data_IF_486324835646
#
_entry.id   IF_486324835646
#
_cell.length_a   1.000
_cell.length_b   1.000
_cell.length_c   1.000
_cell.angle_alpha   90.00
_cell.angle_beta   90.00
_cell.angle_gamma   90.00
#
_symmetry.space_group_name_H-M   'P 1'
#
loop_
_entity.id
_entity.type
_entity.pdbx_description
1 polymer ?
#
# COMPACT_ATOMS: atom_id res chain seq x y z
N UNK A 1 1.60 -18.03 4.20
CA UNK A 1 0.51 -17.39 4.99
C UNK A 1 0.16 -16.09 4.82
N UNK A 2 -1.08 -15.85 4.74
CA UNK A 2 -1.43 -13.91 4.42
C UNK A 2 -1.15 -13.84 5.79
N UNK A 3 -0.22 -11.96 4.47
CA UNK A 3 0.16 -11.22 5.76
C UNK A 3 -0.55 -10.74 5.70
N UNK A 4 -1.04 -10.14 7.71
CA UNK A 4 -1.96 -9.14 7.48
C UNK A 4 -1.37 -8.05 7.75
N UNK A 5 -2.13 -6.58 7.24
CA UNK A 5 -1.94 -5.23 7.50
C UNK A 5 -1.73 -4.97 8.73
N UNK A 6 -0.98 -4.25 9.21
CA UNK A 6 -0.97 -3.85 11.08
C UNK A 6 -1.19 -2.65 10.83
N UNK A 7 -1.02 -1.54 10.26
CA UNK A 7 -1.77 -0.15 9.83
C UNK A 7 -3.45 -0.41 9.83
N UNK A 8 -3.85 0.40 11.37
CA UNK A 8 -4.86 0.56 10.94
C UNK A 8 -5.78 0.98 9.73
N UNK A 9 -6.62 0.95 9.04
CA UNK A 9 -7.04 1.18 7.59
C UNK A 9 -8.46 1.63 8.27
N UNK A 10 -9.02 2.78 8.47
CA UNK A 10 -10.41 3.08 8.46
C UNK A 10 -11.13 3.28 7.39
N UNK A 11 -11.63 3.33 6.62
CA UNK A 11 -13.05 3.71 5.87
C UNK A 11 -12.78 5.78 5.32
N UNK A 12 -12.55 6.22 6.58
CA UNK A 12 -12.43 7.54 6.41
C UNK A 12 -11.50 7.90 7.12
N UNK A 13 -10.19 8.18 6.57
CA UNK A 13 -8.88 8.64 7.49
C UNK A 13 -8.15 9.26 6.69
N UNK A 14 -7.70 10.64 7.16
CA UNK A 14 -6.35 11.63 6.61
C UNK A 14 -5.13 10.59 7.09
N UNK A 15 -4.59 9.82 5.31
CA UNK A 15 -3.33 9.50 5.23
C UNK A 15 -2.49 10.24 4.56
N UNK A 16 -1.10 10.08 4.84
CA UNK A 16 -0.16 10.67 4.01
C UNK A 16 0.24 9.42 2.54
N UNK A 17 0.22 9.32 1.29
CA UNK A 17 1.04 8.43 0.67
C UNK A 17 2.47 8.91 -0.04
N UNK A 18 3.26 8.73 -0.12
CA UNK A 18 4.49 8.88 -0.23
C UNK A 18 4.75 7.80 -1.78
N UNK A 19 5.49 8.70 -2.69
CA UNK A 19 5.67 7.85 -3.85
C UNK A 19 7.23 7.84 -4.25
N UNK A 20 7.95 6.85 -3.90
CA UNK A 20 9.25 7.23 -4.35
C UNK A 20 9.56 6.11 -5.44
N UNK A 21 10.64 6.73 -6.50
CA UNK A 21 11.05 6.45 -7.41
C UNK A 21 12.81 7.19 -8.08
N UNK A 22 13.41 6.42 -7.66
CA UNK A 22 15.09 6.69 -7.11
C UNK A 22 15.44 7.52 -6.43
N UNK A 23 15.85 8.90 -7.16
CA UNK A 23 16.11 9.67 -6.01
C UNK A 23 14.53 10.61 -5.81
N UNK A 24 14.02 10.58 -6.96
CA UNK A 24 12.46 11.22 -6.58
C UNK A 24 11.76 10.83 -5.45
N UNK A 25 11.25 11.93 -4.52
CA UNK A 25 10.20 11.64 -3.76
C UNK A 25 9.29 12.51 -3.98
N UNK A 26 7.68 11.76 -4.37
CA UNK A 26 6.28 12.89 -4.46
C UNK A 26 5.46 12.52 -3.04
N UNK A 27 5.10 13.38 -2.48
CA UNK A 27 4.46 13.09 -1.59
C UNK A 27 2.79 13.92 -1.69
N UNK A 28 1.63 12.76 -1.40
CA UNK A 28 0.61 13.47 -1.64
C UNK A 28 -0.50 12.95 -0.47
N UNK A 29 -1.76 13.54 -0.23
CA UNK A 29 -2.90 13.18 0.46
C UNK A 29 -3.92 11.71 0.41
N UNK A 30 -4.47 11.17 0.76
CA UNK A 30 -5.06 9.84 1.16
C UNK A 30 -6.10 9.60 1.77
N UNK A 31 -7.55 10.44 1.49
CA UNK A 31 -8.53 10.52 1.91
C UNK A 31 -9.22 9.26 2.27
N UNK A 32 -9.03 8.38 1.61
CA UNK A 32 -9.28 6.56 1.78
C UNK A 32 -8.74 5.81 1.23
N UNK A 33 -8.17 4.68 2.22
CA UNK A 33 -7.49 3.51 1.39
C UNK A 33 -7.99 1.88 1.36
N UNK A 34 -7.88 1.32 0.78
CA UNK A 34 -8.16 0.18 0.46
C UNK A 34 -7.36 -0.55 0.28
N UNK A 35 -6.73 -1.52 1.15
CA UNK A 35 -5.83 -2.64 0.66
C UNK A 35 -6.64 -4.00 0.56
N UNK A 36 -6.47 -5.00 -0.46
CA UNK A 36 -6.73 -6.55 -0.37
C UNK A 36 -5.39 -7.15 -0.80
N UNK A 37 -5.56 -8.38 -0.28
CA UNK A 37 -4.68 -9.52 -0.66
C UNK A 37 -5.49 -10.23 -1.82
N UNK A 38 -4.61 -9.98 -3.45
CA UNK A 38 -5.16 -10.80 -3.91
C UNK A 38 -4.84 -11.97 -3.51
N UNK A 39 -5.70 -12.74 -4.22
CA UNK A 39 -5.53 -14.56 -3.81
C UNK A 39 -3.83 -15.19 -4.68
N UNK A 40 -2.95 -15.79 -4.24
CA UNK A 40 -1.56 -16.55 -5.16
C UNK A 40 -2.57 -16.88 -6.08
N UNK A 41 -1.46 -16.10 -7.55
CA UNK A 41 -2.04 -17.00 -8.37
C UNK A 41 -1.47 -18.23 -8.89
N UNK A 42 -2.52 -19.48 -8.36
CA UNK A 42 -2.30 -20.65 -9.19
C UNK A 42 -1.40 -20.88 -9.86
N UNK A 43 -1.62 -20.28 -11.46
CA UNK A 43 -1.33 -20.03 -12.38
C UNK A 43 0.38 -19.49 -12.99
N UNK A 44 1.01 -19.84 -12.30
CA UNK A 44 2.81 -19.21 -12.60
C UNK A 44 3.25 -20.60 -11.75
N UNK A 45 3.29 -21.60 -12.78
CA UNK A 45 4.41 -22.56 -12.87
C UNK A 45 5.48 -21.62 -13.20
N UNK A 46 6.10 -20.90 -12.72
CA UNK A 46 7.18 -20.28 -13.14
C UNK A 46 8.44 -19.76 -11.93
N UNK A 47 9.57 -20.32 -11.97
CA UNK A 47 10.74 -20.47 -11.07
C UNK A 47 10.96 -19.13 -10.25
N UNK A 48 10.60 -20.20 -8.92
CA UNK A 48 11.52 -19.44 -7.91
C UNK A 48 11.23 -18.36 -6.54
N UNK A 49 10.02 -17.93 -6.91
CA UNK A 49 9.32 -17.39 -5.85
C UNK A 49 7.94 -17.88 -5.31
N UNK A 50 8.02 -18.85 -5.16
CA UNK A 50 7.04 -19.11 -3.43
C UNK A 50 6.90 -17.89 -2.67
N UNK A 51 5.02 -17.49 -2.63
CA UNK A 51 4.85 -17.05 -1.61
C UNK A 51 4.88 -15.08 -1.88
N UNK A 52 5.35 -14.49 -2.53
CA UNK A 52 5.49 -13.17 -2.68
C UNK A 52 3.62 -12.84 -2.66
N UNK A 53 3.38 -12.51 -1.60
CA UNK A 53 1.89 -11.63 -1.10
C UNK A 53 1.54 -10.39 -1.88
N UNK A 54 0.64 -10.29 -3.17
CA UNK A 54 0.36 -9.59 -3.76
C UNK A 54 -0.80 -8.70 -3.17
N UNK A 55 -0.85 -7.32 -3.41
CA UNK A 55 -1.67 -6.48 -3.00
C UNK A 55 -2.73 -5.84 -3.89
N UNK A 56 -3.77 -5.74 -3.71
CA UNK A 56 -4.45 -4.36 -4.46
C UNK A 56 -4.96 -2.92 -3.52
N UNK A 57 -3.95 -2.24 -3.84
CA UNK A 57 -4.24 -1.05 -3.60
C UNK A 57 -4.99 -0.15 -4.14
N UNK A 58 -5.95 0.46 -3.81
CA UNK A 58 -6.97 1.17 -3.98
C UNK A 58 -6.89 2.94 -3.19
N UNK A 59 -6.67 4.01 -3.44
CA UNK A 59 -6.70 4.74 -2.70
C UNK A 59 -7.21 6.69 -3.49
N UNK A 60 -7.70 7.44 -2.71
CA UNK A 60 -8.12 8.40 -3.36
C UNK A 60 -7.18 9.82 -2.38
N UNK A 61 -7.23 10.65 -4.00
CA UNK A 61 -6.34 12.07 -3.52
C UNK A 61 -7.67 12.96 -3.95
N UNK A 62 -8.11 13.97 -3.24
CA UNK A 62 -9.09 15.03 -3.61
C UNK A 62 -9.77 14.59 -4.89
N UNK A 63 -10.58 13.64 -4.62
CA UNK A 63 -11.91 13.08 -5.92
C UNK A 63 -10.52 12.09 -7.10
N UNK A 64 -9.35 12.01 -6.96
CA UNK A 64 -9.19 11.13 -7.98
C UNK A 64 -9.32 9.82 -7.52
N UNK A 65 -9.18 8.97 -8.02
CA UNK A 65 -8.97 7.24 -7.61
C UNK A 65 -7.48 6.95 -8.40
N UNK A 66 -7.03 6.30 -7.70
CA UNK A 66 -5.96 5.88 -7.53
C UNK A 66 -6.02 3.89 -7.72
N UNK A 67 -5.12 3.22 -8.84
CA UNK A 67 -5.38 1.92 -8.06
C UNK A 67 -3.86 1.27 -8.84
N UNK A 68 -4.02 0.30 -7.67
CA UNK A 68 -2.17 -0.35 -8.27
C UNK A 68 -2.33 -1.30 -7.26
N UNK A 69 -1.38 -2.53 -8.19
CA UNK A 69 -0.97 -3.84 -7.36
C UNK A 69 0.44 -3.98 -6.92
N UNK A 70 0.78 -4.22 -5.83
CA UNK A 70 2.01 -4.09 -5.39
C UNK A 70 2.73 -4.80 -4.38
N UNK A 71 3.76 -5.39 -3.62
CA UNK A 71 4.21 -6.57 -2.93
C UNK A 71 4.83 -5.52 -2.04
N UNK A 72 4.17 -6.42 -0.58
CA UNK A 72 4.28 -5.65 0.69
C UNK A 72 5.64 -6.07 0.65
N UNK A 73 6.74 -4.41 1.11
CA UNK A 73 7.90 -4.63 1.27
C UNK A 73 8.10 -4.01 3.40
N UNK A 74 7.27 -3.13 3.67
CA UNK A 74 7.02 -2.70 5.19
C UNK A 74 5.94 -2.86 5.68
N UNK A 75 5.87 -3.42 6.91
CA UNK A 75 4.08 -3.25 7.83
C UNK A 75 4.55 -3.47 8.85
N UNK A 76 4.50 -1.92 9.38
CA UNK A 76 4.32 -1.48 10.68
C UNK A 76 3.40 -1.02 11.26
N UNK A 77 2.74 -0.33 12.42
CA UNK A 77 1.48 -0.15 13.15
C UNK A 77 1.18 1.35 12.60
N UNK A 78 2.58 2.00 12.26
CA UNK A 78 2.35 3.28 11.93
C UNK A 78 1.89 3.66 9.92
N UNK A 79 2.57 2.58 9.80
CA UNK A 79 2.89 2.70 8.06
C UNK A 79 2.96 1.48 7.41
N UNK A 80 3.14 1.62 5.91
CA UNK A 80 2.76 0.24 5.20
C UNK A 80 3.51 0.82 3.73
N UNK A 81 4.14 0.15 3.48
CA UNK A 81 5.18 0.19 2.02
C UNK A 81 4.58 -1.01 1.08
N UNK A 82 4.58 -0.77 -0.29
CA UNK A 82 4.46 -1.20 -1.68
C UNK A 82 5.37 -1.15 -2.65
N UNK A 83 5.75 -2.08 -2.82
CA UNK A 83 6.47 -1.67 -4.07
C UNK A 83 5.75 -2.12 -5.54
N UNK A 84 5.50 -1.55 -6.30
CA UNK A 84 4.97 -1.38 -7.64
C UNK A 84 5.43 -1.19 -8.73
N UNK A 85 6.29 -2.03 -9.59
CA UNK A 85 6.67 -1.19 -10.81
C UNK A 85 7.84 -0.86 -10.96
N UNK A 86 8.78 -0.61 -9.86
CA UNK A 86 9.53 -0.24 -9.24
C UNK A 86 9.87 1.63 -8.77
N UNK A 87 8.47 1.02 -7.93
CA UNK A 87 8.31 2.62 -7.08
C UNK A 87 7.67 2.03 -5.49
N UNK A 88 8.02 3.08 -4.80
CA UNK A 88 7.86 2.27 -3.52
C UNK A 88 6.95 2.99 -3.36
N UNK A 89 5.71 3.01 -2.93
CA UNK A 89 4.48 3.39 -2.20
C UNK A 89 4.11 3.11 -0.89
N UNK A 90 4.23 3.94 0.15
CA UNK A 90 4.18 4.24 1.51
C UNK A 90 3.02 5.08 1.69
N UNK A 91 1.82 4.15 2.60
CA UNK A 91 1.11 4.57 3.19
C UNK A 91 1.29 5.13 4.83
N UNK A 92 1.04 6.18 5.00
CA UNK A 92 0.91 6.55 6.19
C UNK A 92 -0.26 7.24 7.49
N UNK A 93 -0.40 6.49 8.38
CA UNK A 93 -1.56 7.52 9.30
C UNK A 93 -1.24 8.51 9.57
N UNK A 94 -2.04 9.74 9.62
CA UNK A 94 -1.40 10.88 10.20
C UNK A 94 -2.41 10.87 11.13
N UNK A 95 -1.45 10.85 12.46
CA UNK A 95 -2.15 11.19 13.73
C UNK A 95 -3.24 11.88 14.05
N UNK A 96 -4.38 11.47 14.26
CA UNK A 96 -5.15 12.68 14.39
C UNK A 96 -5.00 13.46 15.37
N UNK A 97 -4.18 14.47 15.73
CA UNK A 97 -4.10 15.33 17.00
C UNK A 97 -5.45 15.58 18.06
N UNK A 98 -5.58 14.76 19.15
CA UNK A 98 -6.59 14.55 20.12
C UNK A 98 -6.23 16.22 20.80
N UNK A 99 -6.97 17.26 20.57
CA UNK A 99 -7.04 18.06 21.40
C UNK A 99 -8.19 17.68 22.46
#
# INVERSE_FOLDING_TARGET
MKEKIKMPISFHGNYVVSVTEGDEKKQGRCQKLFIKALPGDKTVESVGTEGIQKYRITYFDFGCRYLLNGILVENEEDHVSFESAGRIYRFSSVPVSKD
#
